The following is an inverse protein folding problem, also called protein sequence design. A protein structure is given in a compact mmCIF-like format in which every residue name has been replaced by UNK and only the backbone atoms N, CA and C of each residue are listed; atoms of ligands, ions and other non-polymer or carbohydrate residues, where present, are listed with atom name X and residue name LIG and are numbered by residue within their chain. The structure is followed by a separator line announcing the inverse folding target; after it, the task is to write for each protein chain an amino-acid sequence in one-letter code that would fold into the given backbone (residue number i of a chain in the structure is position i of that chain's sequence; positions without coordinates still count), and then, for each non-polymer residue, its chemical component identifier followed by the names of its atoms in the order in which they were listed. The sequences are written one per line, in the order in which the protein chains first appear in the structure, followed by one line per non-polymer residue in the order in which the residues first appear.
data_IF_179460617442
#
_entry.id   IF_179460617442
#
_cell.length_a   1.000
_cell.length_b   1.000
_cell.length_c   1.000
_cell.angle_alpha   90.00
_cell.angle_beta   90.00
_cell.angle_gamma   90.00
#
_symmetry.space_group_name_H-M   'P 1'
#
loop_
_entity.id
_entity.type
_entity.pdbx_description
1 polymer ?
#
# COMPACT_ATOMS: atom_id res chain seq x y z
N UNK A 1 -18.40 -28.27 -11.69
CA UNK A 1 -19.55 -26.99 -11.73
C UNK A 1 -18.48 -25.82 -10.07
N UNK A 2 -18.82 -24.94 -10.56
CA UNK A 2 -18.44 -23.90 -9.48
C UNK A 2 -16.63 -23.55 -9.28
N UNK A 3 -16.19 -23.23 -10.20
CA UNK A 3 -14.91 -22.23 -10.09
C UNK A 3 -14.98 -21.05 -9.58
N UNK A 4 -14.62 -20.91 -8.37
CA UNK A 4 -14.64 -19.30 -8.09
C UNK A 4 -14.51 -17.93 -8.68
N UNK A 5 -14.90 -16.95 -8.49
CA UNK A 5 -14.50 -15.90 -9.49
C UNK A 5 -12.85 -15.93 -9.68
N UNK A 6 -12.73 -16.20 -11.08
CA UNK A 6 -11.56 -16.55 -11.70
C UNK A 6 -10.75 -15.15 -12.03
N UNK A 7 -9.43 -15.20 -12.53
CA UNK A 7 -8.59 -14.02 -12.40
C UNK A 7 -9.68 -12.87 -13.82
N UNK A 8 -10.24 -13.86 -15.14
CA UNK A 8 -10.57 -13.18 -15.85
C UNK A 8 -11.77 -12.48 -15.44
N UNK A 9 -12.71 -12.46 -14.73
CA UNK A 9 -13.47 -12.16 -13.80
C UNK A 9 -13.60 -10.75 -13.34
N UNK A 10 -12.75 -10.87 -12.60
CA UNK A 10 -12.01 -10.14 -11.45
C UNK A 10 -11.29 -8.94 -12.58
N UNK A 11 -10.94 -9.30 -13.74
CA UNK A 11 -10.16 -8.48 -14.79
C UNK A 11 -11.36 -7.33 -15.36
N UNK A 12 -12.60 -8.15 -15.78
CA UNK A 12 -13.72 -7.60 -16.11
C UNK A 12 -14.47 -6.11 -15.34
N UNK A 13 -14.40 -6.81 -13.95
CA UNK A 13 -14.96 -5.96 -13.08
C UNK A 13 -14.21 -4.42 -12.54
N UNK A 14 -13.05 -5.20 -12.73
CA UNK A 14 -11.93 -3.97 -12.40
C UNK A 14 -12.04 -3.08 -13.81
N UNK A 15 -12.13 -3.43 -15.19
CA UNK A 15 -12.47 -2.50 -16.41
C UNK A 15 -13.52 -1.52 -16.20
N UNK A 16 -14.76 -2.47 -15.44
CA UNK A 16 -16.02 -1.39 -15.19
C UNK A 16 -16.12 -0.50 -14.28
N UNK A 17 -14.94 -0.97 -13.05
CA UNK A 17 -14.81 0.24 -12.01
C UNK A 17 -13.94 1.48 -13.07
N UNK A 18 -13.01 1.04 -13.42
CA UNK A 18 -11.95 1.95 -14.35
C UNK A 18 -12.68 3.14 -15.27
N UNK A 19 -13.97 2.28 -16.12
CA UNK A 19 -15.01 3.12 -16.64
C UNK A 19 -15.61 4.16 -15.94
N UNK A 20 -16.06 3.78 -15.08
CA UNK A 20 -16.95 4.37 -14.05
C UNK A 20 -15.96 5.82 -13.57
N UNK A 21 -15.05 5.05 -12.80
CA UNK A 21 -14.22 6.01 -12.03
C UNK A 21 -12.96 7.30 -12.97
N UNK A 22 -12.16 6.22 -13.94
CA UNK A 22 -11.56 6.39 -15.17
C UNK A 22 -10.01 6.07 -14.29
N UNK A 23 -9.28 5.68 -15.26
CA UNK A 23 -7.99 4.85 -14.86
C UNK A 23 -6.99 6.13 -14.20
N UNK A 24 -7.25 7.34 -13.90
CA UNK A 24 -6.05 7.89 -13.41
C UNK A 24 -6.77 8.24 -11.57
N UNK A 25 -7.98 7.74 -10.92
CA UNK A 25 -8.43 7.34 -9.67
C UNK A 25 -7.63 6.50 -9.02
N UNK A 26 -8.15 5.20 -9.40
CA UNK A 26 -7.00 4.40 -8.96
C UNK A 26 -5.45 4.39 -7.86
N UNK A 27 -4.72 4.80 -9.22
CA UNK A 27 -3.31 5.54 -8.60
C UNK A 27 -3.53 7.14 -7.66
N UNK A 28 -4.26 7.28 -7.87
CA UNK A 28 -4.47 9.14 -7.01
C UNK A 28 -4.78 8.35 -5.73
N UNK A 29 -5.89 7.33 -5.22
CA UNK A 29 -6.46 6.75 -4.46
C UNK A 29 -4.94 6.16 -3.96
N UNK A 30 -4.84 5.49 -4.48
CA UNK A 30 -3.52 4.66 -3.89
C UNK A 30 -2.44 4.95 -3.53
N UNK A 31 -1.60 6.48 -3.91
CA UNK A 31 -0.83 7.03 -3.85
C UNK A 31 -0.93 7.74 -2.52
N UNK A 32 -2.55 8.43 -2.40
CA UNK A 32 -2.55 8.76 -1.17
C UNK A 32 -2.78 7.99 0.13
N UNK A 33 -3.04 6.65 -0.03
CA UNK A 33 -3.28 5.77 0.92
C UNK A 33 -1.89 5.15 1.25
N UNK A 34 -1.15 5.08 0.32
CA UNK A 34 0.09 4.62 0.36
C UNK A 34 1.17 5.33 1.20
N UNK A 35 0.58 6.63 1.24
CA UNK A 35 1.37 7.62 2.11
C UNK A 35 0.34 7.89 3.32
N UNK A 36 -0.08 7.30 3.74
CA UNK A 36 -0.89 7.30 4.73
C UNK A 36 -0.31 6.12 5.20
N UNK A 37 -0.16 5.13 5.03
CA UNK A 37 0.17 3.59 5.80
C UNK A 37 1.23 4.18 6.09
N UNK A 38 2.18 4.77 4.97
CA UNK A 38 3.97 4.90 5.12
C UNK A 38 3.90 5.72 6.28
N UNK A 39 3.45 6.54 6.59
CA UNK A 39 3.13 7.66 7.67
C UNK A 39 2.90 7.04 9.01
N UNK A 40 1.81 5.94 8.94
CA UNK A 40 1.51 5.32 9.72
C UNK A 40 2.49 4.19 10.28
N UNK A 41 2.81 3.72 9.72
CA UNK A 41 4.26 2.57 9.91
C UNK A 41 5.33 3.55 10.85
N UNK A 42 5.64 4.40 10.26
CA UNK A 42 6.80 5.51 10.53
C UNK A 42 6.63 5.38 12.16
N UNK A 43 5.42 6.39 12.31
CA UNK A 43 4.91 6.62 13.80
C UNK A 43 4.82 5.29 14.65
N UNK A 44 4.20 4.62 14.33
CA UNK A 44 3.93 3.28 15.14
C UNK A 44 5.61 2.73 15.48
N UNK A 45 6.44 2.62 14.08
CA UNK A 45 7.80 1.95 14.63
C UNK A 45 8.06 3.26 15.93
N UNK A 46 8.45 4.41 15.15
CA UNK A 46 9.05 5.01 16.31
C UNK A 46 8.35 5.13 17.99
N UNK A 47 6.94 5.19 18.19
CA UNK A 47 6.12 4.55 19.23
C UNK A 47 6.65 3.53 19.71
N UNK A 48 6.97 2.21 19.12
CA UNK A 48 7.52 1.13 19.08
C UNK A 48 9.16 1.24 19.88
N UNK A 49 9.84 2.26 19.49
CA UNK A 49 11.09 2.42 19.84
C UNK A 49 11.84 3.32 21.27
N UNK A 50 10.48 4.31 21.29
CA UNK A 50 10.36 4.16 22.78
C UNK A 50 10.23 3.56 24.04
N UNK A 51 9.93 2.24 23.81
CA UNK A 51 10.45 1.70 24.66
C UNK A 51 11.60 0.55 24.49
N UNK A 52 12.12 1.07 23.57
CA UNK A 52 13.73 0.62 23.35
C UNK A 52 15.17 1.20 22.95
N UNK A 53 15.12 2.16 24.14
CA UNK A 53 16.78 2.61 23.97
C UNK A 53 17.78 1.24 23.49
N UNK A 54 17.58 1.74 22.22
CA UNK A 54 19.49 0.88 21.46
C UNK A 54 19.55 2.08 19.59
N UNK A 55 20.53 2.56 20.13
CA UNK A 55 21.07 2.82 18.49
C UNK A 55 22.04 2.63 18.61
N UNK A 56 23.41 2.13 17.50
CA UNK A 56 23.12 2.31 16.05
C UNK A 56 24.58 1.69 15.60
N UNK A 57 24.14 1.46 14.10
CA UNK A 57 25.51 0.92 13.43
C UNK A 57 24.92 1.43 11.99
N UNK A 58 26.27 1.87 11.23
CA UNK A 58 26.06 2.22 10.01
C UNK A 58 26.17 1.36 8.77
N UNK A 59 25.92 2.00 7.01
CA UNK A 59 27.14 1.53 6.63
C UNK A 59 27.03 2.99 5.15
N UNK A 60 27.80 3.80 5.63
CA UNK A 60 28.42 4.11 4.62
C UNK A 60 29.18 3.17 3.43
N UNK A 61 28.55 3.34 1.95
CA UNK A 61 29.57 2.99 0.83
C UNK A 61 28.89 4.01 -0.19
N UNK A 62 29.81 4.70 -0.46
CA UNK A 62 31.15 5.21 -0.79
C UNK A 62 30.94 6.89 -1.23
#
# INVERSE_FOLDING_TARGET
MIGGVGMPELIIILVIILIIFGAGKLPEIGAGLGKGIKNFKKATKEANLEDKEEEPEKIEKK
#
